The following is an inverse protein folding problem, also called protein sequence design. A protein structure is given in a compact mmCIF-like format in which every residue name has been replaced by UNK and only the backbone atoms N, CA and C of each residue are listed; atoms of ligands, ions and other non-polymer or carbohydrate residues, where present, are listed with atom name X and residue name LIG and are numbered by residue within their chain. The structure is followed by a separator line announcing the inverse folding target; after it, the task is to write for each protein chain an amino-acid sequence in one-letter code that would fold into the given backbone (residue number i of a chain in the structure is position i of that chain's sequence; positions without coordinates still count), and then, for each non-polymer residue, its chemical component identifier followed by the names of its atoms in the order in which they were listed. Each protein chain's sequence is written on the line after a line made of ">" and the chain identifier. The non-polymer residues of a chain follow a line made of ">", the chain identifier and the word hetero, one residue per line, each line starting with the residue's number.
data_IF_289258789546
#
_entry.id   IF_289258789546
#
_cell.length_a   1.000
_cell.length_b   1.000
_cell.length_c   1.000
_cell.angle_alpha   90.00
_cell.angle_beta   90.00
_cell.angle_gamma   90.00
#
_symmetry.space_group_name_H-M   'P 1'
#
loop_
_entity.id
_entity.type
_entity.pdbx_description
1 polymer ?
#
# COMPACT_ATOMS: atom_id res chain seq x y z
N UNK A 1 14.61 25.72 -11.07
CA UNK A 1 14.77 24.58 -11.53
C UNK A 1 13.91 23.61 -11.89
N UNK A 2 12.75 23.97 -10.78
CA UNK A 2 11.85 23.06 -10.35
C UNK A 2 10.43 23.30 -11.27
N UNK A 3 10.09 24.81 -11.42
CA UNK A 3 9.24 25.00 -12.15
C UNK A 3 8.91 23.96 -13.31
N UNK A 4 9.80 23.96 -13.76
CA UNK A 4 10.49 22.95 -15.47
C UNK A 4 9.95 21.72 -14.98
N UNK A 5 10.16 21.12 -14.07
CA UNK A 5 10.14 19.24 -14.03
C UNK A 5 8.11 19.28 -13.55
N UNK A 6 7.99 20.63 -12.88
CA UNK A 6 6.27 20.14 -12.87
C UNK A 6 5.44 20.93 -13.89
N UNK A 7 5.91 21.17 -15.17
CA UNK A 7 5.68 21.51 -15.93
C UNK A 7 5.65 20.55 -17.08
N UNK A 8 6.39 19.99 -16.88
CA UNK A 8 6.68 18.55 -18.09
C UNK A 8 5.94 17.58 -17.62
N UNK A 9 5.11 17.40 -16.84
CA UNK A 9 4.34 16.34 -16.61
C UNK A 9 3.21 16.76 -17.60
N UNK A 10 2.66 18.56 -17.75
CA UNK A 10 1.69 18.35 -18.87
C UNK A 10 2.00 18.52 -20.33
N UNK A 11 3.62 18.15 -20.71
CA UNK A 11 3.66 18.56 -21.71
C UNK A 11 4.93 17.33 -22.45
N UNK A 12 5.46 16.27 -21.54
CA UNK A 12 6.60 15.78 -21.99
C UNK A 12 5.81 14.67 -22.63
N UNK A 13 6.11 13.70 -23.06
CA UNK A 13 5.17 12.20 -23.76
C UNK A 13 4.89 11.53 -22.41
N UNK A 14 3.35 10.78 -23.13
CA UNK A 14 3.35 10.28 -21.20
C UNK A 14 3.93 9.22 -20.92
N UNK A 15 4.11 8.39 -21.63
CA UNK A 15 5.13 7.27 -21.95
C UNK A 15 6.11 7.15 -20.84
N UNK A 16 6.90 7.84 -21.42
CA UNK A 16 8.29 8.76 -21.21
C UNK A 16 8.06 9.12 -19.21
N UNK A 17 7.01 9.71 -19.35
CA UNK A 17 6.66 10.39 -17.95
C UNK A 17 6.33 8.74 -17.23
N UNK A 18 4.98 8.05 -17.29
CA UNK A 18 5.29 7.09 -16.71
C UNK A 18 6.20 5.84 -16.30
N UNK A 19 7.11 5.61 -17.09
CA UNK A 19 8.80 5.56 -16.81
C UNK A 19 9.40 6.00 -16.09
N UNK A 20 9.49 6.97 -16.04
CA UNK A 20 10.13 7.99 -15.63
C UNK A 20 9.53 8.05 -13.56
N UNK A 21 8.69 8.06 -13.81
CA UNK A 21 7.46 7.67 -12.33
C UNK A 21 7.19 6.49 -11.74
N UNK A 22 7.08 5.96 -12.60
CA UNK A 22 6.43 4.09 -12.11
C UNK A 22 8.26 3.49 -11.78
N UNK A 23 8.85 3.62 -12.14
CA UNK A 23 9.99 2.57 -12.32
C UNK A 23 10.89 3.31 -10.59
N UNK A 24 10.99 4.49 -9.95
CA UNK A 24 11.67 4.75 -8.71
C UNK A 24 10.42 3.96 -7.80
N UNK A 25 8.97 4.27 -8.15
CA UNK A 25 7.97 3.61 -7.31
C UNK A 25 7.43 2.18 -7.17
N UNK A 26 7.95 1.15 -8.19
CA UNK A 26 8.05 -0.26 -8.50
C UNK A 26 9.72 -0.32 -7.35
N UNK A 27 10.87 0.11 -7.94
CA UNK A 27 11.78 -0.36 -7.12
C UNK A 27 11.61 0.07 -5.50
N UNK A 28 11.15 0.79 -5.24
CA UNK A 28 10.76 1.30 -4.04
C UNK A 28 9.99 0.39 -2.75
N UNK A 29 8.89 0.06 -3.18
CA UNK A 29 8.02 -1.09 -3.39
C UNK A 29 8.57 -2.39 -3.00
N UNK A 30 9.15 -2.87 -4.11
CA UNK A 30 9.69 -3.70 -4.41
C UNK A 30 10.64 -4.28 -3.20
N UNK A 31 11.75 -3.04 -2.62
CA UNK A 31 12.67 -2.96 -1.79
C UNK A 31 12.16 -2.96 -0.17
N UNK A 32 11.19 -1.99 0.61
CA UNK A 32 10.31 -2.92 1.30
C UNK A 32 9.50 -3.95 1.63
N UNK A 33 8.77 -4.44 0.61
CA UNK A 33 8.75 -5.89 0.76
C UNK A 33 10.01 -6.77 0.92
N UNK A 34 10.96 -6.78 0.39
CA UNK A 34 11.95 -7.66 1.11
C UNK A 34 12.87 -7.10 2.26
N UNK A 35 12.80 -5.52 2.85
CA UNK A 35 12.84 -5.39 3.95
C UNK A 35 12.05 -5.59 4.95
N UNK A 36 10.94 -5.89 4.87
CA UNK A 36 10.14 -6.70 6.43
C UNK A 36 10.27 -8.05 6.10
N UNK A 37 10.87 -8.52 5.21
CA UNK A 37 11.51 -10.48 5.49
C UNK A 37 12.78 -10.06 6.13
N UNK A 38 13.85 -9.40 5.61
CA UNK A 38 14.94 -9.12 6.46
C UNK A 38 14.56 -9.17 7.87
N UNK A 39 14.49 -7.88 7.77
CA UNK A 39 13.58 -7.77 9.58
C UNK A 39 13.60 -9.14 10.33
N UNK A 40 12.45 -9.54 9.83
CA UNK A 40 11.79 -11.25 10.30
C UNK A 40 12.80 -12.11 10.85
N UNK A 41 13.87 -12.05 9.99
CA UNK A 41 14.89 -12.87 9.66
C UNK A 41 15.85 -12.59 10.75
N UNK A 42 16.15 -10.80 11.00
CA UNK A 42 16.67 -11.03 12.04
C UNK A 42 16.51 -11.01 13.78
N UNK A 43 15.30 -10.29 13.39
CA UNK A 43 14.23 -11.10 14.77
C UNK A 43 13.94 -12.10 15.21
N UNK A 44 14.02 -13.38 14.35
CA UNK A 44 14.55 -15.25 14.37
C UNK A 44 15.37 -15.50 14.87
N UNK A 45 16.27 -14.65 14.11
CA UNK A 45 17.87 -15.57 14.44
C UNK A 45 18.56 -15.16 15.79
N UNK A 46 18.03 -13.29 16.02
CA UNK A 46 18.51 -12.76 16.80
C UNK A 46 18.04 -12.86 18.42
N UNK A 47 16.49 -13.34 18.78
CA UNK A 47 15.70 -13.13 19.90
C UNK A 47 15.36 -14.67 20.15
N UNK A 48 14.41 -15.14 19.54
CA UNK A 48 13.71 -16.28 19.43
C UNK A 48 12.90 -16.75 18.88
N UNK A 49 11.82 -17.77 18.26
CA UNK A 49 10.79 -18.02 17.72
C UNK A 49 9.98 -17.66 18.32
N UNK A 50 9.58 -17.56 19.49
CA UNK A 50 8.27 -16.89 20.09
C UNK A 50 8.37 -15.40 20.30
N UNK A 51 9.60 -14.67 20.07
CA UNK A 51 9.16 -12.95 19.38
C UNK A 51 9.22 -13.11 17.87
N UNK A 52 9.51 -13.91 16.76
CA UNK A 52 8.81 -13.82 15.21
C UNK A 52 7.28 -14.08 16.02
N UNK A 53 6.32 -15.12 16.50
CA UNK A 53 4.91 -14.74 16.70
C UNK A 53 4.81 -14.13 17.15
N UNK A 54 5.37 -13.06 17.98
CA UNK A 54 4.89 -11.81 18.37
C UNK A 54 5.16 -11.13 17.78
N UNK A 55 5.68 -10.62 16.79
CA UNK A 55 6.15 -9.42 15.63
C UNK A 55 4.16 -9.98 14.33
N UNK A 56 4.52 -11.17 14.47
CA UNK A 56 3.79 -11.64 13.64
C UNK A 56 2.60 -11.19 13.82
N UNK A 57 1.83 -11.13 15.25
CA UNK A 57 0.58 -10.67 15.82
C UNK A 57 0.66 -9.21 15.57
N UNK A 58 2.04 -8.28 15.77
CA UNK A 58 1.61 -6.74 15.74
C UNK A 58 1.63 -6.42 14.55
N UNK A 59 1.67 -7.66 13.13
CA UNK A 59 2.15 -6.97 11.85
C UNK A 59 0.56 -6.53 11.73
N UNK A 60 -0.71 -6.84 11.44
CA UNK A 60 -2.05 -6.31 11.37
C UNK A 60 -1.94 -4.88 11.52
N UNK A 61 -1.80 -4.56 13.18
CA UNK A 61 -2.02 -3.44 13.68
C UNK A 61 -0.91 -2.30 13.19
N UNK A 62 0.39 -2.79 13.35
CA UNK A 62 1.26 -1.82 12.41
C UNK A 62 0.72 -1.38 11.23
N UNK A 63 0.42 -2.30 10.31
CA UNK A 63 -0.82 -2.12 9.03
C UNK A 63 -1.43 -1.18 8.86
N UNK A 64 -2.62 -1.58 10.05
CA UNK A 64 -3.62 -0.25 10.26
C UNK A 64 -3.39 0.84 10.99
N UNK A 65 -2.15 1.28 11.15
CA UNK A 65 -1.47 2.22 11.68
C UNK A 65 -0.99 2.93 10.91
N UNK A 66 -0.01 2.47 9.93
CA UNK A 66 0.71 2.87 9.19
C UNK A 66 -0.53 3.62 7.86
N UNK A 67 -1.55 2.49 8.09
CA UNK A 67 -2.63 2.81 6.74
C UNK A 67 -3.39 4.49 6.80
N UNK A 68 -3.40 5.11 8.42
CA UNK A 68 -3.84 6.34 8.50
C UNK A 68 -2.80 7.40 7.76
N UNK A 69 -1.63 7.29 8.04
CA UNK A 69 -0.53 8.08 7.78
C UNK A 69 -0.32 8.55 5.83
N UNK A 70 -0.25 7.06 5.29
CA UNK A 70 -0.34 6.69 4.24
C UNK A 70 -1.84 7.18 3.41
N UNK A 71 -3.39 6.94 4.39
CA UNK A 71 -4.52 7.73 3.79
C UNK A 71 -4.38 9.48 4.03
N UNK A 72 -4.10 10.30 4.49
CA UNK A 72 -3.77 11.46 4.77
C UNK A 72 -2.27 12.07 3.53
N UNK A 73 -1.02 11.31 3.57
CA UNK A 73 -0.33 11.31 2.16
C UNK A 73 -1.43 10.99 0.85
N UNK A 74 -1.75 10.01 0.31
CA UNK A 74 -2.43 9.58 -0.64
C UNK A 74 -3.43 10.98 -1.13
N UNK A 75 -4.30 11.28 -0.21
CA UNK A 75 -5.35 12.30 -0.16
C UNK A 75 -4.68 13.47 -0.33
N UNK A 76 -3.61 14.21 0.67
CA UNK A 76 -2.64 15.46 0.04
C UNK A 76 -2.19 15.31 -1.34
N UNK A 77 -1.24 14.00 -2.09
CA UNK A 77 -0.19 14.28 -2.66
C UNK A 77 -1.57 14.16 -3.89
N UNK A 78 -2.85 13.75 -3.98
CA UNK A 78 -3.56 13.68 -5.28
C UNK A 78 -4.18 15.26 -5.36
N UNK A 79 -4.48 15.59 -4.49
CA UNK A 79 -5.20 16.76 -4.09
C UNK A 79 -3.97 18.35 -4.78
N UNK A 80 -2.78 18.04 -4.18
CA UNK A 80 -1.54 19.17 -4.69
C UNK A 80 -1.28 18.49 -5.79
N UNK A 81 -1.74 17.38 -6.26
CA UNK A 81 -1.57 17.28 -8.19
C UNK A 81 -2.01 17.87 -8.92
N UNK A 82 -3.43 17.99 -8.42
CA UNK A 82 -4.43 18.48 -8.95
C UNK A 82 -3.98 20.39 -9.41
N UNK A 83 -3.65 20.73 -7.86
CA UNK A 83 -3.48 21.99 -7.78
C UNK A 83 -2.47 22.61 -8.61
N UNK A 84 -0.97 21.64 -8.84
CA UNK A 84 -0.25 22.09 -9.16
C UNK A 84 -0.71 21.77 -10.94
N UNK A 85 -1.59 21.31 -11.21
CA UNK A 85 -2.01 21.34 -12.37
C UNK A 85 -3.12 22.99 -12.86
N UNK A 86 -3.69 23.02 -12.28
CA UNK A 86 -4.55 24.12 -12.19
C UNK A 86 -3.65 25.33 -12.10
N UNK A 87 -1.88 25.62 -11.48
CA UNK A 87 -1.24 26.32 -11.12
C UNK A 87 -1.31 27.27 -10.00
N UNK A 88 -2.20 26.56 -8.84
CA UNK A 88 -3.00 26.95 -7.67
C UNK A 88 -2.00 26.72 -6.84
N UNK A 89 -0.52 27.28 -6.91
CA UNK A 89 0.34 26.94 -5.55
C UNK A 89 0.35 27.05 -4.27
N UNK A 90 -0.69 28.35 -4.31
CA UNK A 90 -0.57 28.76 -2.56
C UNK A 90 -1.29 27.82 -2.40
N UNK A 91 -2.40 27.17 -2.64
CA UNK A 91 -3.54 25.86 -2.46
C UNK A 91 -2.64 24.67 -2.07
N UNK A 92 -1.43 24.64 -2.81
CA UNK A 92 -0.52 23.34 -3.04
C UNK A 92 -0.20 23.27 -2.28
N UNK A 93 0.76 24.62 -1.74
CA UNK A 93 1.44 24.48 0.04
C UNK A 93 0.40 25.15 1.32
N UNK A 94 -0.62 25.01 1.21
CA UNK A 94 -1.44 24.64 1.91
C UNK A 94 -1.65 23.03 3.10
N UNK A 95 -1.68 22.84 1.61
CA UNK A 95 -2.09 20.78 1.50
C UNK A 95 -1.01 20.39 2.01
N UNK A 96 0.04 20.90 1.74
CA UNK A 96 1.24 20.06 2.30
C UNK A 96 1.45 20.58 3.78
N UNK A 97 0.86 21.74 4.26
CA UNK A 97 1.03 22.60 5.29
C UNK A 97 0.11 21.26 6.25
N UNK A 98 -1.36 21.48 5.86
CA UNK A 98 -1.82 20.26 6.87
C UNK A 98 -1.67 19.10 6.46
N UNK A 99 -1.03 18.37 5.34
CA UNK A 99 -0.76 16.83 5.33
C UNK A 99 0.36 16.99 6.54
N UNK A 100 0.98 17.39 7.46
CA UNK A 100 2.07 17.67 8.04
C UNK A 100 1.36 17.86 9.45
N UNK A 101 0.55 18.90 9.85
CA UNK A 101 -0.38 18.68 10.57
C UNK A 101 -1.43 18.07 11.09
N UNK A 102 -2.05 16.99 9.97
CA UNK A 102 -3.15 16.35 10.43
C UNK A 102 -1.93 14.69 10.89
N UNK A 103 -0.97 14.64 10.27
CA UNK A 103 0.01 13.45 10.17
C UNK A 103 0.19 13.54 11.97
N UNK A 104 0.99 14.62 12.15
CA UNK A 104 1.24 14.80 13.64
C UNK A 104 -0.03 14.29 14.57
N UNK A 105 -0.96 15.09 14.28
CA UNK A 105 -2.39 14.63 14.92
C UNK A 105 -2.58 13.76 15.49
N UNK A 106 -2.86 12.99 14.05
CA UNK A 106 -3.76 11.73 13.56
C UNK A 106 -2.79 10.62 14.60
N UNK A 107 -1.37 10.48 14.16
CA UNK A 107 0.00 9.51 15.00
C UNK A 107 -0.12 9.90 16.54
N UNK A 108 0.18 11.44 16.76
CA UNK A 108 -0.02 11.27 18.30
C UNK A 108 -1.31 10.71 18.95
N UNK A 109 -2.42 10.88 18.46
CA UNK A 109 -3.93 10.30 18.64
C UNK A 109 -3.55 9.05 19.06
N UNK A 110 -3.73 8.43 17.87
CA UNK A 110 -3.52 6.85 17.72
C UNK A 110 -1.92 6.05 18.82
N UNK A 111 -1.22 7.23 18.58
CA UNK A 111 -0.20 6.45 19.87
C UNK A 111 -0.91 6.56 20.80
N UNK A 112 -1.33 7.52 21.51
CA UNK A 112 -1.32 7.82 23.16
C UNK A 112 -2.58 6.24 23.26
N UNK A 113 -4.10 6.77 22.38
CA UNK A 113 -4.97 5.74 22.25
C UNK A 113 -4.96 4.43 22.18
N UNK A 114 -3.74 4.08 21.47
CA UNK A 114 -3.52 2.35 21.39
C UNK A 114 -2.65 2.33 22.13
N UNK A 115 -1.96 2.96 22.62
CA UNK A 115 -0.57 3.12 24.35
C UNK A 115 -1.70 2.46 25.45
N UNK A 116 -2.99 3.20 25.41
CA UNK A 116 -3.59 2.79 26.71
C UNK A 116 -4.17 1.60 26.95
N UNK A 117 -4.64 1.45 24.95
CA UNK A 117 -5.36 -0.21 25.10
C UNK A 117 -4.88 -0.94 24.78
N UNK A 118 -3.27 -1.25 24.86
CA UNK A 118 -2.12 -2.06 23.72
C UNK A 118 -2.19 -3.47 24.63
N UNK A 119 -2.64 -3.90 25.57
CA UNK A 119 -2.65 -5.16 25.78
C UNK A 119 -3.81 -5.60 25.17
N UNK A 120 -5.12 -5.07 25.66
CA UNK A 120 -6.70 -5.69 24.45
C UNK A 120 -6.17 -5.74 23.20
N UNK A 121 -5.40 -4.49 22.89
CA UNK A 121 -4.95 -4.55 21.54
C UNK A 121 -4.97 -5.99 20.52
N UNK A 122 -3.86 -6.42 21.42
CA UNK A 122 -2.93 -7.37 21.16
C UNK A 122 -3.37 -8.84 21.25
N UNK A 123 -3.94 -9.14 22.54
CA UNK A 123 -5.18 -9.82 23.03
C UNK A 123 -6.11 -10.24 21.56
N UNK A 124 -6.65 -8.99 21.47
CA UNK A 124 -7.72 -9.01 19.91
C UNK A 124 -7.05 -9.53 18.68
N UNK A 125 -5.98 -9.39 18.59
CA UNK A 125 -4.68 -10.09 17.75
C UNK A 125 -4.24 -11.10 17.74
N UNK A 126 -4.91 -11.46 18.75
CA UNK A 126 -5.02 -13.50 19.02
C UNK A 126 -2.70 -13.45 19.86
N UNK A 127 -2.56 -12.15 20.96
CA UNK A 127 -1.63 -12.83 21.62
C UNK A 127 -1.65 -13.74 23.19
N UNK A 128 -0.91 -14.68 23.25
CA UNK A 128 -1.21 -15.29 24.46
C UNK A 128 -0.34 -15.18 25.37
N UNK A 129 -0.50 -15.53 26.45
CA UNK A 129 0.61 -15.19 27.72
C UNK A 129 1.93 -15.29 27.01
N UNK A 130 2.86 -16.05 26.30
CA UNK A 130 3.90 -16.53 25.77
C UNK A 130 4.78 -15.44 24.98
N UNK A 131 3.35 -15.13 24.18
CA UNK A 131 3.99 -13.84 22.98
C UNK A 131 3.88 -12.44 23.22
N UNK A 132 2.56 -12.08 24.53
CA UNK A 132 2.19 -10.60 24.69
C UNK A 132 3.63 -9.91 24.96
N UNK A 133 4.52 -10.26 26.21
CA UNK A 133 5.51 -9.32 25.86
C UNK A 133 6.33 -9.02 25.18
N UNK A 134 6.80 -9.79 24.70
CA UNK A 134 7.17 -9.42 22.69
C UNK A 134 6.97 -8.99 22.13
N UNK A 135 5.52 -8.73 21.74
CA UNK A 135 4.72 -7.80 21.13
C UNK A 135 4.16 -6.04 21.79
N UNK A 136 3.95 -6.68 23.06
CA UNK A 136 4.31 -5.14 24.03
C UNK A 136 5.61 -4.60 23.73
N UNK A 137 6.34 -5.40 23.96
CA UNK A 137 7.89 -4.28 23.47
C UNK A 137 8.27 -4.09 22.42
N UNK A 138 7.81 -4.63 21.54
CA UNK A 138 7.90 -3.96 19.66
C UNK A 138 7.22 -2.72 20.01
N UNK A 139 5.64 -2.56 19.88
CA UNK A 139 4.46 -2.03 19.87
C UNK A 139 4.79 -0.83 20.82
N UNK A 140 5.32 -0.86 21.55
CA UNK A 140 5.01 -0.07 22.28
C UNK A 140 6.09 1.55 22.01
N UNK A 141 7.83 0.87 21.46
CA UNK A 141 7.86 1.89 20.36
C UNK A 141 7.40 2.34 19.25
N UNK A 142 6.66 1.12 18.29
CA UNK A 142 6.38 1.40 17.07
C UNK A 142 5.61 2.55 17.50
N UNK A 143 4.61 2.46 18.74
CA UNK A 143 3.35 3.62 19.09
C UNK A 143 3.92 5.19 19.49
N UNK A 144 4.97 5.22 20.45
CA UNK A 144 5.53 6.11 20.71
C UNK A 144 6.45 7.05 19.43
N UNK A 145 7.14 6.57 18.14
CA UNK A 145 7.37 6.62 16.71
C UNK A 145 6.33 6.97 15.80
N UNK A 146 4.61 6.51 16.54
CA UNK A 146 4.04 6.85 15.24
C UNK A 146 3.69 7.91 14.24
N UNK A 147 3.89 9.10 15.30
CA UNK A 147 4.30 10.36 14.50
C UNK A 147 5.12 10.36 13.41
N UNK A 148 5.92 10.14 13.68
CA UNK A 148 7.20 10.02 12.77
C UNK A 148 7.25 9.22 11.62
N UNK A 149 6.27 7.75 11.64
CA UNK A 149 5.86 7.00 10.77
C UNK A 149 4.88 7.34 9.73
N UNK A 150 3.76 8.57 10.31
CA UNK A 150 2.43 8.71 9.57
C UNK A 150 3.63 10.21 8.53
N UNK A 151 4.05 10.84 9.50
CA UNK A 151 4.71 12.22 8.19
C UNK A 151 5.50 11.60 7.65
N UNK A 152 6.35 10.24 7.43
CA UNK A 152 7.26 9.45 6.64
C UNK A 152 6.45 8.75 5.45
N UNK A 153 5.55 8.31 5.68
CA UNK A 153 4.63 7.96 4.85
C UNK A 153 3.94 9.26 3.90
N UNK A 154 3.09 10.12 4.55
CA UNK A 154 2.63 11.36 4.17
C UNK A 154 3.56 12.07 3.05
N UNK A 155 4.73 12.50 3.71
CA UNK A 155 5.64 12.96 2.96
C UNK A 155 6.50 12.41 1.65
N UNK A 156 6.31 11.64 1.65
CA UNK A 156 6.91 10.50 0.75
C UNK A 156 5.75 10.48 -0.62
N UNK A 157 4.61 10.37 -0.34
CA UNK A 157 3.06 10.25 -1.60
C UNK A 157 3.73 12.17 -1.99
N UNK A 158 3.62 13.51 -0.95
CA UNK A 158 4.19 14.65 -1.28
C UNK A 158 4.89 14.41 -1.95
N UNK A 159 6.31 14.02 -2.13
CA UNK A 159 7.49 14.02 -2.75
C UNK A 159 7.17 13.72 -4.24
N UNK A 160 6.52 12.76 -4.38
CA UNK A 160 5.63 11.82 -5.35
C UNK A 160 5.16 13.11 -6.26
N UNK A 161 4.11 13.80 -5.73
CA UNK A 161 3.40 14.84 -6.50
C UNK A 161 3.70 16.03 -6.71
N UNK A 162 5.62 16.20 -5.50
CA UNK A 162 6.11 17.45 -5.63
C UNK A 162 7.13 17.42 -7.04
N UNK A 163 6.69 16.14 -8.35
CA UNK A 163 7.77 16.07 -9.20
C UNK A 163 9.09 15.58 -8.85
N UNK A 164 9.06 15.08 -7.79
CA UNK A 164 10.55 14.28 -7.22
C UNK A 164 10.54 12.81 -6.94
N UNK A 165 9.80 11.78 -8.19
CA UNK A 165 9.72 10.52 -7.85
C UNK A 165 10.88 9.80 -7.19
N UNK A 166 12.12 10.27 -7.55
CA UNK A 166 13.41 10.05 -7.60
C UNK A 166 14.07 9.74 -5.92
N UNK A 167 13.45 11.23 -5.60
CA UNK A 167 13.75 11.50 -4.18
C UNK A 167 12.72 10.84 -3.06
N UNK A 168 11.66 10.81 -3.82
CA UNK A 168 10.80 9.87 -2.72
C UNK A 168 11.04 7.88 -3.27
N UNK A 169 11.87 7.48 -3.87
CA UNK A 169 12.32 6.39 -3.67
C UNK A 169 13.52 6.32 -3.21
N UNK A 170 14.58 7.03 -3.14
CA UNK A 170 15.95 7.12 -2.17
C UNK A 170 15.60 7.40 -0.60
N UNK A 171 14.78 8.05 -0.22
CA UNK A 171 13.89 8.50 1.28
C UNK A 171 13.58 6.73 1.78
N UNK A 172 13.02 5.89 0.63
CA UNK A 172 12.92 5.09 0.90
C UNK A 172 13.88 3.66 1.04
N UNK A 173 14.71 3.96 -0.04
CA UNK A 173 15.55 2.90 0.25
C UNK A 173 16.99 3.41 0.88
N UNK A 174 17.06 4.46 1.32
CA UNK A 174 17.80 4.86 2.74
C UNK A 174 17.38 4.21 3.95
N UNK A 175 15.72 4.47 4.26
CA UNK A 175 15.29 3.87 5.21
C UNK A 175 15.25 2.49 5.10
N UNK A 176 14.92 1.74 4.07
CA UNK A 176 15.51 0.51 4.54
C UNK A 176 17.30 0.01 4.79
N UNK A 177 17.67 0.66 3.37
CA UNK A 177 19.62 0.26 3.70
C UNK A 177 19.56 0.61 5.78
N UNK A 178 19.38 1.96 5.94
CA UNK A 178 19.83 2.52 7.82
C UNK A 178 19.24 1.15 8.69
N UNK A 179 17.88 1.27 8.12
CA UNK A 179 17.06 -0.15 9.12
C UNK A 179 18.04 -1.58 9.27
N UNK A 180 18.23 -2.11 7.92
CA UNK A 180 19.00 -3.50 7.98
C UNK A 180 20.42 -3.43 8.06
N UNK A 181 21.12 -1.91 8.37
CA UNK A 181 22.48 -1.90 9.37
C UNK A 181 21.99 -1.96 10.57
N UNK A 182 21.28 -0.94 11.22
CA UNK A 182 20.90 -1.01 12.29
C UNK A 182 20.07 -2.23 13.17
N UNK A 183 19.57 -3.34 12.43
CA UNK A 183 18.89 -4.02 13.22
C UNK A 183 20.03 -5.08 13.89
N UNK A 184 21.23 -5.75 13.44
CA UNK A 184 22.02 -6.25 14.01
C UNK A 184 22.53 -5.82 15.19
N UNK A 185 22.87 -4.59 15.28
CA UNK A 185 23.84 -3.67 15.67
C UNK A 185 22.49 -3.73 17.10
N UNK A 186 21.70 -3.26 16.88
CA UNK A 186 21.06 -2.66 18.41
C UNK A 186 20.23 -4.24 18.56
N UNK A 187 19.50 -4.89 17.94
CA UNK A 187 19.69 -6.81 18.26
C UNK A 187 20.41 -7.33 19.13
N UNK A 188 21.54 -7.58 18.43
CA UNK A 188 22.52 -8.74 18.64
C UNK A 188 23.80 -7.63 19.48
N UNK A 189 24.17 -6.34 19.05
CA UNK A 189 25.56 -5.62 18.98
C UNK A 189 25.21 -4.79 20.81
N UNK A 190 23.73 -4.57 20.91
CA UNK A 190 23.33 -3.84 22.16
C UNK A 190 22.43 -4.60 23.03
N UNK A 191 22.42 -6.26 22.64
CA UNK A 191 21.54 -6.73 23.38
C UNK A 191 20.02 -6.79 23.39
N UNK A 192 19.16 -5.74 22.34
CA UNK A 192 18.06 -5.11 22.87
C UNK A 192 17.12 -6.22 22.55
N UNK A 193 17.37 -6.88 21.65
CA UNK A 193 16.22 -7.85 21.69
C UNK A 193 15.46 -7.23 20.34
N UNK A 194 13.67 -7.32 20.66
CA UNK A 194 12.95 -7.30 19.53
C UNK A 194 12.88 -5.85 19.76
N UNK A 195 13.05 -5.28 20.94
CA UNK A 195 12.99 -3.65 21.08
C UNK A 195 13.94 -3.24 20.01
N UNK A 196 15.61 -3.51 20.10
CA UNK A 196 16.26 -3.11 19.00
C UNK A 196 15.69 -2.94 17.71
N UNK A 197 14.63 -4.22 16.83
CA UNK A 197 14.43 -4.20 15.80
C UNK A 197 13.36 -2.70 15.39
N UNK A 198 12.67 -2.32 17.01
CA UNK A 198 11.73 -1.32 16.61
C UNK A 198 12.18 0.11 16.77
N UNK A 199 13.36 0.27 17.83
CA UNK A 199 13.68 1.51 17.02
C UNK A 199 14.88 1.81 16.33
N UNK A 200 15.49 0.60 15.73
CA UNK A 200 16.05 0.73 14.02
C UNK A 200 15.19 0.86 13.21
N UNK A 201 13.54 0.65 13.34
CA UNK A 201 12.54 0.90 12.28
C UNK A 201 11.81 2.45 12.87
N UNK A 202 11.87 2.94 14.09
CA UNK A 202 11.27 4.26 13.89
C UNK A 202 13.04 4.99 13.70
N UNK A 203 14.07 5.22 13.99
CA UNK A 203 14.80 5.57 13.62
C UNK A 203 15.63 5.76 12.76
N UNK A 204 15.39 4.58 11.38
CA UNK A 204 15.61 5.19 10.05
C UNK A 204 14.83 5.76 9.37
N UNK A 205 13.10 5.84 9.83
CA UNK A 205 12.58 6.83 9.28
C UNK A 205 12.64 7.91 9.82
N UNK A 206 12.82 8.07 10.79
CA UNK A 206 13.40 9.42 11.15
C UNK A 206 14.62 10.27 10.66
N UNK A 207 15.62 9.57 10.34
CA UNK A 207 16.57 10.14 9.76
C UNK A 207 16.02 10.42 7.88
N UNK A 208 14.78 9.65 6.93
CA UNK A 208 14.80 9.71 6.13
C UNK A 208 13.78 10.54 6.43
N UNK A 209 12.96 10.92 7.15
CA UNK A 209 11.95 11.89 7.87
C UNK A 209 12.35 12.99 7.53
N UNK A 210 13.84 13.93 8.48
CA UNK A 210 14.76 14.61 8.29
C UNK A 210 15.06 15.14 7.02
N UNK A 211 15.76 14.23 5.64
CA UNK A 211 16.34 14.45 4.76
C UNK A 211 14.91 14.80 3.71
N UNK A 212 13.48 14.47 4.22
CA UNK A 212 12.23 14.25 3.15
C UNK A 212 12.12 16.23 3.38
N UNK A 213 11.85 16.61 4.98
CA UNK A 213 11.77 18.13 5.28
C UNK A 213 13.16 18.80 4.46
N UNK A 214 14.40 18.91 4.50
CA UNK A 214 15.07 19.30 4.29
C UNK A 214 14.73 19.92 1.99
N UNK A 215 14.26 18.28 1.84
CA UNK A 215 13.97 18.42 0.25
C UNK A 215 12.27 19.83 0.47
N UNK A 216 11.74 19.82 1.09
CA UNK A 216 10.89 20.46 0.92
C UNK A 216 10.92 21.68 1.87
N UNK A 217 12.29 21.88 2.42
CA UNK A 217 12.39 23.66 3.02
C UNK A 217 12.88 24.42 1.98
N UNK A 218 12.92 23.39 0.96
CA UNK A 218 13.41 24.55 -0.19
C UNK A 218 12.94 25.59 -0.46
N UNK A 219 12.98 27.16 -0.49
CA UNK A 219 11.94 28.05 -0.84
C UNK A 219 12.16 27.83 -2.52
N UNK A 220 13.17 27.40 -3.15
CA UNK A 220 13.49 27.67 -4.50
C UNK A 220 12.30 26.88 -4.99
N UNK A 221 11.75 25.99 -4.62
CA UNK A 221 10.88 24.84 -5.26
C UNK A 221 9.34 25.76 -5.51
N UNK A 222 8.67 25.05 -6.28
CA UNK A 222 7.01 25.32 -6.16
C UNK A 222 6.74 25.23 -5.14
N UNK A 223 6.75 23.62 -4.50
CA UNK A 223 6.10 23.16 -3.02
C UNK A 223 7.09 22.80 -2.29
N UNK A 224 7.17 23.99 -1.40
CA UNK A 224 8.01 24.44 -0.22
C UNK A 224 7.03 24.72 1.32
N UNK A 225 7.58 24.30 2.08
CA UNK A 225 7.07 25.36 3.47
C UNK A 225 7.09 26.44 3.78
N UNK A 226 6.09 27.10 3.92
CA UNK A 226 5.87 28.71 3.92
C UNK A 226 5.07 29.22 5.70
N UNK A 227 5.29 30.01 6.08
CA UNK A 227 4.63 30.60 7.01
C UNK A 227 3.25 30.55 6.47
N UNK A 228 2.52 29.77 7.89
CA UNK A 228 0.73 30.35 7.79
C UNK A 228 0.09 29.04 7.35
N UNK A 229 0.84 28.55 6.47
CA UNK A 229 0.65 26.81 5.72
C UNK A 229 0.07 26.26 6.55
N UNK A 230 0.79 25.93 7.79
CA UNK A 230 0.09 24.90 8.77
C UNK A 230 -0.56 24.95 9.20
N UNK A 231 -2.02 26.18 9.09
CA UNK A 231 -3.34 26.43 10.02
C UNK A 231 -4.13 24.67 9.05
N UNK A 232 -4.92 24.47 9.99
CA UNK A 232 -5.62 23.67 9.60
C UNK A 232 -6.95 24.25 8.79
N UNK A 233 -6.88 24.28 7.37
CA UNK A 233 -8.27 24.22 6.90
C UNK A 233 -9.23 23.72 6.58
N UNK A 234 -10.46 23.63 6.80
CA UNK A 234 -11.73 22.40 7.63
C UNK A 234 -11.86 21.85 5.65
N UNK A 235 -11.94 22.79 4.78
CA UNK A 235 -12.26 22.47 3.80
C UNK A 235 -11.44 21.25 2.85
N UNK A 236 -9.97 21.87 2.95
CA UNK A 236 -8.93 20.68 3.04
C UNK A 236 -8.68 19.59 3.77
N UNK A 237 -8.46 20.04 4.61
CA UNK A 237 -8.69 18.41 5.32
C UNK A 237 -9.81 17.65 5.00
N UNK A 238 -11.02 17.99 5.16
CA UNK A 238 -12.14 17.45 4.11
C UNK A 238 -12.34 16.31 3.20
N UNK A 239 -11.30 17.30 2.31
CA UNK A 239 -11.16 17.05 1.05
C UNK A 239 -9.34 15.92 0.78
N UNK A 240 -9.07 16.09 1.88
CA UNK A 240 -7.61 15.33 1.96
C UNK A 240 -8.14 13.92 2.69
N UNK A 241 -9.13 13.88 3.60
CA UNK A 241 -9.49 12.88 4.00
C UNK A 241 -10.47 11.77 3.29
N UNK A 242 -11.59 13.07 2.90
CA UNK A 242 -12.78 12.01 1.64
C UNK A 242 -11.64 11.42 0.53
N UNK A 243 -10.61 11.56 0.27
CA UNK A 243 -9.75 10.99 -1.18
C UNK A 243 -9.74 9.43 -0.17
N UNK A 244 -8.57 10.41 1.24
CA UNK A 244 -7.42 9.58 1.99
C UNK A 244 -8.27 8.04 2.61
N UNK A 245 -10.04 7.84 2.52
CA UNK A 245 -10.44 6.92 3.11
C UNK A 245 -10.81 5.89 2.07
N UNK A 246 -10.39 5.97 0.82
CA UNK A 246 -10.24 5.16 -0.11
C UNK A 246 -9.23 4.04 0.22
N UNK A 247 -7.94 4.55 0.23
CA UNK A 247 -6.53 3.26 0.40
C UNK A 247 -6.90 3.15 1.65
N UNK A 248 -7.15 4.04 2.51
CA UNK A 248 -7.46 2.84 4.20
C UNK A 248 -8.75 2.35 4.03
N UNK A 249 -9.71 2.22 3.74
CA UNK A 249 -10.92 1.50 3.71
C UNK A 249 -10.37 -0.25 2.55
N UNK A 250 -9.45 0.21 2.16
CA UNK A 250 -9.16 -1.19 1.59
C UNK A 250 -8.37 -1.97 2.04
N UNK A 251 -7.22 -1.11 2.86
CA UNK A 251 -6.03 -1.81 3.74
C UNK A 251 -6.61 -2.46 5.00
N UNK A 252 -7.97 -1.80 5.81
CA UNK A 252 -8.91 -2.30 6.30
C UNK A 252 -9.30 -3.36 5.99
N UNK A 253 -10.17 -3.63 4.93
CA UNK A 253 -10.91 -4.39 4.44
C UNK A 253 -9.98 -5.84 4.16
N UNK A 254 -8.86 -5.57 3.58
CA UNK A 254 -8.22 -6.79 3.31
C UNK A 254 -7.67 -7.49 4.49
N UNK A 255 -7.19 -6.63 5.47
CA UNK A 255 -6.92 -7.44 7.08
C UNK A 255 -7.94 -8.30 7.53
N UNK A 256 -9.40 -7.77 7.34
CA UNK A 256 -10.84 -8.64 7.82
C UNK A 256 -11.07 -10.13 6.59
N UNK A 257 -10.37 -9.61 5.37
CA UNK A 257 -10.82 -10.32 4.21
C UNK A 257 -9.94 -11.67 4.70
N UNK A 258 -8.69 -11.21 4.85
CA UNK A 258 -7.62 -12.42 5.12
C UNK A 258 -7.69 -13.27 6.25
N UNK A 259 -8.43 -12.60 7.36
CA UNK A 259 -8.89 -13.39 8.42
C UNK A 259 -9.59 -14.60 8.15
N UNK A 260 -10.92 -13.93 7.56
CA UNK A 260 -12.06 -14.71 6.64
C UNK A 260 -11.61 -16.12 5.94
N UNK A 261 -10.70 -15.49 5.17
CA UNK A 261 -10.19 -16.67 4.20
C UNK A 261 -9.39 -17.78 4.76
N UNK A 262 -8.52 -17.50 5.98
CA UNK A 262 -7.65 -18.72 6.75
C UNK A 262 -8.77 -18.94 7.63
N UNK A 263 -9.61 -18.66 8.51
CA UNK A 263 -11.08 -19.70 8.80
C UNK A 263 -11.56 -20.49 8.19
N UNK A 264 -11.57 -20.52 6.91
CA UNK A 264 -12.56 -21.24 5.57
C UNK A 264 -11.73 -22.12 5.09
N UNK A 265 -10.32 -21.61 5.30
CA UNK A 265 -9.13 -22.96 4.75
C UNK A 265 -8.92 -23.88 5.88
N UNK A 266 -9.17 -23.17 7.62
CA UNK A 266 -8.96 -24.37 8.30
C UNK A 266 -9.87 -25.42 8.56
N UNK A 267 -11.16 -24.88 8.27
CA UNK A 267 -12.47 -25.14 8.74
C UNK A 267 -12.49 -26.38 7.05
N UNK A 268 -12.05 -26.04 5.53
CA UNK A 268 -12.23 -27.15 4.71
C UNK A 268 -10.71 -28.08 4.50
N UNK A 269 -9.70 -27.75 4.78
CA UNK A 269 -8.30 -27.83 4.26
C UNK A 269 -7.48 -28.31 5.52
N UNK A 270 -7.76 -27.59 6.65
CA UNK A 270 -7.05 -27.51 7.74
C UNK A 270 -5.75 -26.80 7.47
N UNK A 271 -4.59 -26.66 8.41
CA UNK A 271 -3.47 -26.09 8.45
C UNK A 271 -2.97 -25.69 7.64
N UNK A 272 -2.60 -27.08 6.47
CA UNK A 272 -1.94 -27.47 5.12
C UNK A 272 -2.74 -26.35 4.13
N UNK A 273 -3.48 -26.21 4.39
CA UNK A 273 -4.33 -25.32 3.50
C UNK A 273 -4.22 -23.97 3.56
N UNK A 274 -3.80 -23.69 4.53
CA UNK A 274 -3.32 -22.40 5.40
C UNK A 274 -2.38 -21.60 4.59
N UNK A 275 -1.61 -23.04 5.08
CA UNK A 275 -0.04 -22.76 4.71
C UNK A 275 0.41 -23.11 2.61
N UNK A 276 -0.79 -23.64 2.00
CA UNK A 276 -0.53 -23.50 0.84
C UNK A 276 -0.66 -22.15 0.43
N UNK A 277 -1.81 -21.51 1.09
CA UNK A 277 -2.60 -19.95 0.81
C UNK A 277 -1.81 -19.21 0.93
N UNK A 278 -0.62 -19.16 2.15
CA UNK A 278 0.42 -18.32 2.13
C UNK A 278 1.43 -18.56 1.05
N UNK A 279 1.85 -19.28 0.64
CA UNK A 279 2.54 -19.45 -0.02
C UNK A 279 2.28 -18.79 -1.77
N UNK A 280 0.95 -19.76 -1.88
CA UNK A 280 0.15 -18.60 -3.27
C UNK A 280 0.30 -17.01 -3.39
N UNK A 281 -0.25 -16.68 -2.16
CA UNK A 281 -0.30 -15.15 -1.30
C UNK A 281 1.08 -14.63 -1.84
N UNK A 282 1.91 -14.64 -1.10
CA UNK A 282 3.51 -14.47 -1.17
C UNK A 282 3.98 -14.40 -3.08
N UNK A 283 3.53 -15.08 -3.64
CA UNK A 283 4.06 -15.14 -5.01
C UNK A 283 3.11 -14.19 -6.04
N UNK A 284 1.92 -13.97 -5.71
CA UNK A 284 1.23 -13.25 -5.87
C UNK A 284 1.38 -11.41 -5.61
N UNK A 285 1.83 -11.36 -4.41
CA UNK A 285 2.36 -10.26 -3.87
C UNK A 285 3.12 -9.16 -4.40
N UNK A 286 3.84 -10.39 -5.09
CA UNK A 286 5.22 -10.07 -5.69
C UNK A 286 4.70 -8.78 -7.05
N UNK A 287 4.09 -9.10 -8.05
CA UNK A 287 3.09 -9.06 -9.07
C UNK A 287 2.34 -7.81 -8.66
N UNK A 288 1.21 -8.10 -7.92
CA UNK A 288 0.94 -6.80 -7.13
C UNK A 288 1.86 -5.55 -6.62
N UNK A 289 3.07 -5.72 -5.72
CA UNK A 289 3.66 -4.56 -5.42
C UNK A 289 3.96 -4.06 -6.96
N UNK A 290 3.80 -4.46 -8.13
CA UNK A 290 4.73 -4.02 -9.08
C UNK A 290 3.56 -3.25 -9.51
N UNK A 291 2.52 -3.71 -9.68
CA UNK A 291 1.19 -3.00 -10.03
C UNK A 291 0.75 -1.27 -9.26
N UNK A 292 1.19 -1.84 -8.19
CA UNK A 292 1.25 -0.72 -6.87
C UNK A 292 1.95 0.56 -7.14
N UNK A 293 3.38 -0.07 -8.11
CA UNK A 293 4.52 1.00 -7.89
C UNK A 293 3.98 1.50 -9.29
N UNK A 294 3.20 1.25 -10.84
CA UNK A 294 2.62 1.94 -11.65
C UNK A 294 1.68 2.83 -11.07
N UNK A 295 0.96 2.28 -10.21
CA UNK A 295 -0.21 3.23 -9.53
C UNK A 295 0.05 4.47 -9.02
N UNK A 296 1.24 4.21 -8.15
CA UNK A 296 1.59 5.45 -7.77
C UNK A 296 2.30 6.52 -8.52
N UNK A 297 3.05 5.74 -9.75
CA UNK A 297 3.80 6.40 -10.46
C UNK A 297 2.78 7.05 -11.73
N UNK A 298 1.50 6.90 -11.66
CA UNK A 298 0.19 7.24 -12.93
C UNK A 298 0.01 8.44 -11.92
N UNK A 299 -0.92 8.53 -10.31
CA UNK A 299 -1.41 8.74 -9.75
C UNK A 299 -0.41 10.33 -9.81
N UNK A 300 0.61 10.78 -9.92
CA UNK A 300 1.38 12.32 -9.88
C UNK A 300 0.68 12.90 -11.28
N UNK A 301 0.75 12.20 -12.54
CA UNK A 301 0.68 12.55 -13.56
C UNK A 301 -0.73 12.65 -14.22
N UNK A 302 -1.89 11.62 -13.84
CA UNK A 302 -2.61 11.81 -13.66
C UNK A 302 -3.47 13.23 -13.26
N UNK A 303 -3.59 13.20 -11.90
CA UNK A 303 -3.84 14.39 -10.97
C UNK A 303 -3.56 15.53 -11.48
N UNK A 304 -2.22 16.18 -11.99
CA UNK A 304 -1.68 17.08 -12.49
C UNK A 304 -2.88 17.11 -13.88
N UNK A 305 -2.70 16.53 -14.99
CA UNK A 305 -3.37 16.99 -16.37
C UNK A 305 -4.62 16.72 -16.03
N UNK A 306 -5.50 16.46 -14.91
CA UNK A 306 -6.91 16.50 -14.48
C UNK A 306 -6.93 18.14 -14.10
N UNK A 307 -6.42 18.33 -13.41
CA UNK A 307 -6.29 19.77 -12.81
C UNK A 307 -5.85 20.72 -14.09
N UNK A 308 -5.45 20.25 -14.94
CA UNK A 308 -4.81 20.86 -15.92
C UNK A 308 -5.93 20.95 -17.54
N UNK A 309 -7.27 20.27 -16.76
CA UNK A 309 -8.27 20.06 -17.94
C UNK A 309 -7.68 19.81 -19.20
N UNK A 310 -6.38 18.83 -19.10
CA UNK A 310 -6.13 18.23 -20.12
C UNK A 310 -6.57 16.78 -20.60
N UNK A 311 -7.76 16.14 -20.80
CA UNK A 311 -8.03 14.59 -20.59
C UNK A 311 -7.52 13.98 -21.55
N UNK A 312 -6.78 14.15 -22.60
CA UNK A 312 -6.36 13.35 -23.84
C UNK A 312 -5.08 12.73 -22.71
N UNK A 313 -4.54 13.70 -22.31
CA UNK A 313 -3.14 13.26 -21.59
C UNK A 313 -3.77 12.37 -20.81
N UNK A 314 -4.61 12.24 -19.78
CA UNK A 314 -5.20 11.86 -18.81
C UNK A 314 -6.04 10.58 -19.37
N UNK A 315 -6.52 10.16 -20.20
CA UNK A 315 -6.94 8.67 -21.08
C UNK A 315 -5.88 8.13 -21.58
N UNK A 316 -4.67 8.96 -21.88
CA UNK A 316 -3.26 8.58 -22.29
C UNK A 316 -2.64 7.94 -21.24
N UNK A 317 -2.32 8.52 -20.08
CA UNK A 317 -1.96 7.69 -18.99
C UNK A 317 -2.64 6.32 -18.39
N UNK A 318 -3.67 6.29 -18.50
CA UNK A 318 -4.57 5.31 -17.66
C UNK A 318 -4.97 3.94 -18.70
N UNK A 319 -4.57 4.31 -20.39
CA UNK A 319 -4.26 3.20 -20.99
C UNK A 319 -3.39 2.61 -21.10
N UNK A 320 -2.03 3.71 -21.24
CA UNK A 320 -0.37 2.97 -20.63
C UNK A 320 -0.86 2.47 -19.58
N UNK A 321 -1.20 2.83 -18.33
CA UNK A 321 -0.80 2.03 -17.04
C UNK A 321 -1.68 1.01 -17.00
N UNK A 322 -3.06 0.85 -17.59
CA UNK A 322 -3.97 -0.55 -17.73
C UNK A 322 -3.08 -1.41 -18.59
N UNK A 323 -2.32 -0.97 -20.03
CA UNK A 323 -1.75 -1.89 -20.33
C UNK A 323 -0.47 -2.22 -19.58
N UNK A 324 0.62 -1.63 -18.87
CA UNK A 324 1.16 -1.97 -18.16
C UNK A 324 0.95 -2.76 -16.81
N UNK A 325 -0.47 -2.69 -16.42
CA UNK A 325 -1.05 -3.40 -15.21
C UNK A 325 -1.38 -4.70 -15.66
N UNK A 326 -2.32 -5.11 -16.54
CA UNK A 326 -2.67 -6.17 -17.21
C UNK A 326 -1.36 -6.92 -17.78
N UNK A 327 -0.37 -6.60 -18.66
CA UNK A 327 1.18 -7.16 -18.63
C UNK A 327 1.84 -7.85 -17.34
N UNK A 328 1.51 -6.98 -16.50
CA UNK A 328 2.34 -7.31 -15.26
C UNK A 328 1.53 -8.39 -14.79
N UNK A 329 0.14 -8.49 -14.13
CA UNK A 329 -0.35 -9.61 -13.55
C UNK A 329 -0.33 -10.44 -15.17
N UNK A 330 -0.64 -10.77 -16.19
CA UNK A 330 -0.86 -11.53 -16.99
C UNK A 330 0.74 -12.68 -16.84
N UNK A 331 2.04 -11.79 -16.34
CA UNK A 331 3.13 -12.48 -16.35
C UNK A 331 3.53 -13.40 -15.13
N UNK A 332 2.15 -12.57 -14.50
CA UNK A 332 2.30 -13.48 -12.85
C UNK A 332 0.99 -14.80 -13.28
N UNK A 333 0.06 -14.56 -13.93
CA UNK A 333 -0.57 -15.57 -14.03
C UNK A 333 0.25 -16.82 -15.09
N UNK A 334 0.67 -16.35 -16.04
CA UNK A 334 1.78 -17.45 -16.52
C UNK A 334 2.70 -18.26 -16.26
N UNK A 335 3.41 -17.50 -14.90
CA UNK A 335 4.65 -18.17 -14.18
C UNK A 335 3.95 -19.41 -13.22
N UNK A 336 2.60 -18.85 -12.77
CA UNK A 336 1.71 -19.45 -11.50
C UNK A 336 0.96 -21.08 -12.32
N UNK A 337 0.76 -20.44 -13.72
CA UNK A 337 0.28 -21.66 -14.80
C UNK A 337 0.96 -22.77 -15.22
N UNK A 338 2.21 -22.42 -15.52
CA UNK A 338 3.46 -22.54 -16.33
C UNK A 338 4.84 -23.60 -15.43
N UNK A 339 5.06 -22.62 -14.04
CA UNK A 339 5.79 -23.52 -13.10
C UNK A 339 5.03 -23.19 -11.93
N UNK A 340 4.18 -23.76 -11.48
CA UNK A 340 3.28 -23.68 -10.36
C UNK A 340 4.68 -24.53 -9.53
N UNK A 341 4.63 -26.00 -9.56
CA UNK A 341 5.87 -26.71 -8.90
C UNK A 341 7.02 -25.94 -8.32
N UNK A 342 7.74 -25.42 -8.88
CA UNK A 342 8.94 -24.59 -8.98
C UNK A 342 8.21 -23.29 -7.89
N UNK A 343 7.74 -22.88 -7.90
CA UNK A 343 6.84 -21.61 -7.55
C UNK A 343 7.16 -22.05 -6.00
N UNK A 344 6.43 -23.32 -6.09
CA UNK A 344 5.68 -23.51 -4.63
C UNK A 344 7.09 -24.69 -3.77
N UNK A 345 7.88 -25.07 -4.78
CA UNK A 345 9.14 -25.61 -3.76
C UNK A 345 10.25 -24.48 -3.54
N UNK A 346 10.29 -23.93 -3.90
CA UNK A 346 10.79 -22.21 -3.10
C UNK A 346 10.94 -22.08 -1.80
N UNK A 347 9.44 -22.30 -1.66
CA UNK A 347 8.79 -22.30 -0.21
C UNK A 347 8.43 -23.35 0.84
N UNK A 348 8.50 -24.67 0.65
CA UNK A 348 8.30 -25.77 1.38
C UNK A 348 8.95 -27.03 0.34
N UNK A 349 9.50 -28.02 1.21
CA UNK A 349 10.08 -29.47 0.71
C UNK A 349 9.37 -30.60 0.99
N UNK A 350 8.05 -30.45 1.82
CA UNK A 350 6.59 -31.08 1.84
C UNK A 350 6.29 -31.29 0.56
N UNK A 351 5.91 -32.54 0.28
CA UNK A 351 5.12 -33.01 -0.98
C UNK A 351 3.86 -32.95 -1.13
N UNK A 352 3.16 -33.10 -0.03
CA UNK A 352 1.67 -32.60 0.35
C UNK A 352 1.51 -31.03 0.22
N UNK A 353 1.86 -30.26 0.99
CA UNK A 353 1.39 -29.11 0.94
C UNK A 353 2.19 -28.57 -0.75
N UNK A 354 3.05 -28.88 -1.30
CA UNK A 354 3.30 -28.94 -2.43
C UNK A 354 2.60 -28.80 -3.41
N UNK A 355 1.82 -30.21 -3.40
CA UNK A 355 0.35 -30.53 -4.56
C UNK A 355 -0.68 -29.69 -3.72
N UNK A 356 -1.26 -29.27 -2.51
CA UNK A 356 -2.67 -28.67 -2.30
C UNK A 356 -1.75 -26.96 -3.26
N UNK A 357 -0.56 -26.39 -2.87
CA UNK A 357 -0.48 -25.50 -3.31
C UNK A 357 -0.34 -25.15 -4.94
N UNK A 358 0.17 -25.81 -5.70
CA UNK A 358 0.44 -26.09 -7.34
C UNK A 358 -1.42 -25.58 -7.49
N UNK A 359 -2.50 -26.48 -6.89
CA UNK A 359 -3.50 -26.02 -7.31
C UNK A 359 -4.14 -24.83 -6.60
N UNK A 360 -3.34 -24.48 -5.76
CA UNK A 360 -3.93 -23.00 -4.55
C UNK A 360 -3.34 -22.05 -5.94
N UNK A 361 -1.98 -22.09 -6.60
CA UNK A 361 -1.32 -21.39 -7.29
C UNK A 361 -2.24 -21.00 -8.60
N UNK A 362 -2.54 -21.87 -8.96
CA UNK A 362 -3.03 -21.95 -10.33
C UNK A 362 -4.82 -21.30 -10.24
N UNK A 363 -5.24 -21.55 -9.57
CA UNK A 363 -7.09 -21.27 -9.29
C UNK A 363 -7.04 -19.77 -9.08
N UNK A 364 -6.09 -19.49 -7.85
CA UNK A 364 -5.58 -17.82 -7.12
C UNK A 364 -5.30 -17.13 -8.21
N UNK A 365 -4.50 -17.44 -8.84
CA UNK A 365 -3.82 -16.60 -10.10
C UNK A 365 -4.70 -16.51 -11.54
N UNK A 366 -5.78 -17.69 -11.74
CA UNK A 366 -6.65 -17.56 -13.01
C UNK A 366 -6.84 -16.33 -13.49
N UNK A 367 -7.76 -15.36 -12.26
CA UNK A 367 -7.43 -13.70 -12.74
C UNK A 367 -6.78 -12.79 -12.73
N UNK A 368 -5.55 -13.07 -12.38
CA UNK A 368 -4.93 -11.83 -11.85
C UNK A 368 -4.96 -10.77 -13.55
N UNK A 369 -4.56 -10.82 -14.75
CA UNK A 369 -4.85 -10.27 -15.47
C UNK A 369 -5.90 -9.14 -15.73
N UNK A 370 -7.52 -9.68 -14.82
CA UNK A 370 -8.33 -8.94 -14.64
C UNK A 370 -8.20 -7.88 -13.42
N UNK A 371 -7.67 -8.51 -12.11
CA UNK A 371 -6.77 -7.25 -11.09
C UNK A 371 -6.27 -6.61 -11.62
N UNK A 372 -5.13 -6.48 -12.68
CA UNK A 372 -4.19 -5.70 -12.96
C UNK A 372 -4.88 -4.62 -13.65
N UNK A 373 -6.47 -4.63 -14.64
CA UNK A 373 -7.00 -3.73 -15.10
C UNK A 373 -8.11 -3.01 -13.90
N UNK A 374 -8.34 -3.66 -12.75
CA UNK A 374 -8.96 -3.06 -11.68
C UNK A 374 -8.71 -2.47 -10.54
N UNK A 375 -7.55 -2.86 -10.25
CA UNK A 375 -6.50 -2.12 -9.51
C UNK A 375 -6.00 -1.06 -10.05
N UNK A 376 -5.69 -0.95 -11.25
CA UNK A 376 -5.22 0.40 -12.33
C UNK A 376 -6.27 1.80 -12.26
N UNK A 377 -7.84 0.48 -12.67
CA UNK A 377 -8.91 2.01 -13.29
C UNK A 377 -9.21 2.61 -11.29
N UNK A 378 -9.21 1.67 -10.08
CA UNK A 378 -9.87 1.94 -9.46
C UNK A 378 -8.86 2.95 -8.42
N UNK A 379 -7.55 2.92 -8.72
CA UNK A 379 -6.46 3.81 -8.01
C UNK A 379 -6.31 5.08 -9.02
N UNK A 380 -6.98 4.96 -10.64
CA UNK A 380 -6.98 6.66 -11.18
C UNK A 380 -8.56 7.14 -10.97
N UNK A 381 -9.15 6.73 -10.49
CA UNK A 381 -10.71 7.26 -9.88
C UNK A 381 -10.26 7.97 -8.50
N UNK A 382 -9.04 7.47 -7.62
CA UNK A 382 -8.52 7.93 -6.64
C UNK A 382 -7.56 8.90 -7.14
N UNK A 383 -6.90 9.11 -8.04
CA UNK A 383 -5.91 10.26 -8.82
C UNK A 383 -6.69 11.26 -8.98
N UNK A 384 -7.71 11.50 -9.93
CA UNK A 384 -8.56 12.63 -10.32
C UNK A 384 -9.61 12.93 -9.29
N UNK A 385 -9.21 12.29 -7.94
CA UNK A 385 -10.22 12.80 -6.82
C UNK A 385 -11.99 12.51 -6.61
N UNK A 386 -12.15 11.07 -7.44
CA UNK A 386 -13.52 10.51 -7.48
C UNK A 386 -13.25 9.77 -6.39
N UNK A 387 -13.52 10.21 -5.17
CA UNK A 387 -12.99 8.54 -4.39
C UNK A 387 -14.27 8.05 -4.09
N UNK A 388 -15.91 8.89 -4.32
CA UNK A 388 -16.68 7.88 -3.74
C UNK A 388 -16.70 6.69 -4.94
N UNK A 389 -16.43 6.74 -6.10
CA UNK A 389 -16.42 5.81 -6.95
C UNK A 389 -14.80 4.65 -6.61
N UNK A 390 -13.87 5.28 -6.31
CA UNK A 390 -12.89 4.42 -6.01
C UNK A 390 -13.46 3.64 -4.51
N UNK A 391 -13.37 4.67 -3.80
CA UNK A 391 -14.33 3.47 -2.27
C UNK A 391 -15.15 2.38 -2.89
N UNK A 392 -16.40 2.71 -3.66
CA UNK A 392 -17.27 1.57 -4.50
C UNK A 392 -16.46 0.65 -4.79
N UNK A 393 -15.94 0.78 -5.40
CA UNK A 393 -14.73 -0.14 -6.50
C UNK A 393 -14.03 -1.58 -5.67
N UNK A 394 -13.25 -0.59 -4.63
CA UNK A 394 -12.45 -1.07 -3.45
C UNK A 394 -13.26 -2.16 -2.84
N UNK A 395 -14.38 -2.01 -2.04
CA UNK A 395 -14.84 -2.35 -1.44
C UNK A 395 -16.41 -3.42 -1.80
N UNK A 396 -16.36 -3.20 -2.86
CA UNK A 396 -17.23 -3.91 -3.39
C UNK A 396 -16.87 -5.39 -4.00
N UNK A 397 -15.58 -5.15 -4.41
CA UNK A 397 -14.36 -6.38 -4.54
C UNK A 397 -14.90 -7.14 -3.29
N UNK A 398 -14.05 -6.80 -2.05
CA UNK A 398 -14.08 -7.65 -0.63
C UNK A 398 -15.38 -7.60 -0.34
N UNK A 399 -16.39 -6.75 0.00
CA UNK A 399 -17.17 -7.13 0.71
C UNK A 399 -18.14 -7.64 -0.15
N UNK A 400 -19.07 -7.23 -1.25
CA UNK A 400 -19.78 -7.39 -1.59
C UNK A 400 -20.14 -8.84 -2.51
N UNK A 401 -18.44 -9.21 -2.80
CA UNK A 401 -18.29 -10.21 -3.85
C UNK A 401 -17.66 -11.61 -3.48
N UNK A 402 -16.54 -11.02 -2.78
CA UNK A 402 -15.29 -11.84 -2.10
C UNK A 402 -16.06 -12.55 -1.10
N UNK A 403 -16.62 -11.74 0.34
CA UNK A 403 -16.97 -12.11 1.43
C UNK A 403 -18.06 -13.33 1.51
N UNK A 404 -19.23 -12.70 0.37
CA UNK A 404 -20.23 -13.63 0.53
C UNK A 404 -19.86 -14.70 -0.64
N UNK A 405 -19.02 -15.04 -1.51
CA UNK A 405 -18.59 -16.32 -2.06
C UNK A 405 -17.83 -17.09 -1.31
N UNK A 406 -17.29 -17.11 -0.74
CA UNK A 406 -16.44 -17.50 0.51
C UNK A 406 -16.88 -18.20 1.86
N UNK A 407 -18.52 -17.65 1.75
CA UNK A 407 -19.39 -18.45 2.20
C UNK A 407 -19.84 -19.29 1.73
N UNK A 408 -20.63 -19.27 0.54
CA UNK A 408 -21.58 -20.16 -0.38
C UNK A 408 -20.51 -21.08 -0.99
N UNK A 409 -19.16 -20.70 -1.57
CA UNK A 409 -18.88 -21.78 -2.41
C UNK A 409 -18.45 -22.52 -1.88
N UNK A 410 -17.32 -22.61 -0.53
CA UNK A 410 -17.37 -23.79 0.15
C UNK A 410 -18.45 -24.65 0.63
N UNK A 411 -19.45 -24.34 0.60
CA UNK A 411 -20.23 -25.49 1.36
C UNK A 411 -20.94 -26.48 0.03
N UNK A 412 -20.54 -26.04 -0.99
CA UNK A 412 -20.72 -26.26 -2.54
C UNK A 412 -19.68 -27.30 -2.48
N UNK A 413 -18.10 -27.04 -2.77
CA UNK A 413 -17.03 -27.78 -3.24
C UNK A 413 -15.95 -27.75 -2.37
N UNK A 414 -16.06 -27.67 -1.08
CA UNK A 414 -15.22 -27.54 0.30
C UNK A 414 -13.61 -26.53 -0.11
N UNK A 415 -12.75 -27.19 -0.09
CA UNK A 415 -11.25 -26.16 0.19
C UNK A 415 -11.41 -25.90 -1.57
N UNK A 416 -12.13 -26.17 -2.10
CA UNK A 416 -12.10 -26.03 -4.23
C UNK A 416 -12.69 -24.48 -4.12
N UNK A 417 -13.92 -25.07 -3.17
CA UNK A 417 -14.73 -23.71 -3.00
C UNK A 417 -14.27 -21.94 -2.60
N UNK A 418 -13.29 -22.59 -1.35
CA UNK A 418 -12.22 -21.52 -0.88
C UNK A 418 -11.36 -20.77 -1.82
N UNK A 419 -10.62 -21.59 -2.69
CA UNK A 419 -9.97 -21.17 -3.55
C UNK A 419 -10.39 -20.50 -5.25
N UNK A 420 -11.66 -21.33 -5.31
CA UNK A 420 -12.81 -20.34 -6.57
C UNK A 420 -13.31 -18.79 -6.05
N UNK A 421 -13.42 -18.81 -5.27
CA UNK A 421 -14.25 -17.70 -4.62
C UNK A 421 -13.35 -16.30 -4.73
N UNK A 422 -11.83 -16.54 -4.71
CA UNK A 422 -10.74 -15.25 -5.33
C UNK A 422 -11.50 -15.13 -6.73
N UNK A 423 -11.75 -16.13 -8.00
CA UNK A 423 -11.20 -15.48 -8.97
C UNK A 423 -12.37 -15.01 -9.34
N UNK A 424 -13.35 -15.73 -8.97
CA UNK A 424 -14.89 -15.25 -8.95
C UNK A 424 -15.27 -13.76 -8.42
N UNK A 425 -14.84 -13.54 -7.65
CA UNK A 425 -14.85 -11.94 -6.66
C UNK A 425 -14.41 -11.04 -7.84
N UNK A 426 -13.04 -11.65 -8.25
CA UNK A 426 -12.08 -10.58 -9.48
C UNK A 426 -13.03 -10.47 -10.25
N UNK A 427 -13.64 -11.60 -11.34
CA UNK A 427 -14.37 -11.67 -12.39
C UNK A 427 -15.62 -10.78 -12.25
N UNK A 428 -16.58 -10.54 -11.20
CA UNK A 428 -17.47 -10.38 -10.82
C UNK A 428 -17.18 -8.47 -10.82
N UNK A 429 -16.20 -7.66 -9.90
CA UNK A 429 -14.88 -6.69 -9.39
C UNK A 429 -15.08 -6.18 -11.21
N UNK A 430 -14.54 -7.10 -12.04
CA UNK A 430 -14.06 -6.33 -13.11
C UNK A 430 -15.15 -6.16 -13.84
N UNK A 431 -16.12 -6.71 -14.14
CA UNK A 431 -17.37 -6.35 -14.78
C UNK A 431 -17.98 -5.05 -14.11
N UNK A 432 -18.29 -4.79 -12.98
CA UNK A 432 -18.20 -3.29 -12.31
C UNK A 432 -17.88 -2.70 -12.65
N UNK A 433 -16.38 -2.57 -12.68
CA UNK A 433 -15.09 -1.83 -12.81
C UNK A 433 -15.49 -1.38 -14.31
N UNK A 434 -15.44 -2.01 -15.26
CA UNK A 434 -15.39 -1.90 -16.87
C UNK A 434 -17.11 -0.94 -16.77
N UNK A 435 -17.71 -1.81 -16.64
CA UNK A 435 -19.69 -0.57 -16.59
C UNK A 435 -18.78 0.59 -16.22
N UNK A 436 -18.73 1.06 -14.55
CA UNK A 436 -18.18 1.93 -14.40
C UNK A 436 -17.02 3.14 -14.66
N UNK A 437 -16.33 2.58 -15.78
CA UNK A 437 -15.27 3.01 -16.64
C UNK A 437 -15.83 3.88 -18.13
N UNK A 438 -16.77 2.69 -18.47
CA UNK A 438 -17.63 2.93 -19.79
C UNK A 438 -18.60 4.00 -19.27
N UNK A 439 -19.37 4.13 -17.97
CA UNK A 439 -20.58 5.02 -17.85
C UNK A 439 -19.34 6.76 -17.48
N UNK A 440 -18.20 6.53 -16.86
CA UNK A 440 -17.47 7.59 -16.79
C UNK A 440 -17.14 8.74 -18.28
N UNK A 441 -16.65 7.32 -18.91
CA UNK A 441 -16.19 8.15 -20.49
C UNK A 441 -17.82 8.47 -21.46
N UNK A 442 -18.57 7.66 -21.10
CA UNK A 442 -19.46 8.40 -22.13
C UNK A 442 -20.42 9.45 -21.38
N UNK A 443 -20.08 9.75 -19.91
CA UNK A 443 -20.30 11.02 -19.47
C UNK A 443 -19.20 12.44 -19.84
N UNK A 444 -18.43 11.75 -20.20
CA UNK A 444 -17.27 13.17 -20.35
C UNK A 444 -17.10 13.29 -21.79
N UNK A 445 -17.33 12.55 -23.00
CA UNK A 445 -17.87 12.56 -24.48
C UNK A 445 -19.02 13.16 -24.82
N UNK A 446 -19.94 13.54 -23.44
CA UNK A 446 -21.06 14.50 -23.70
C UNK A 446 -20.98 15.99 -23.08
N UNK A 447 -19.53 16.13 -22.60
CA UNK A 447 -19.56 17.98 -21.86
C UNK A 447 -18.28 18.26 -22.76
N UNK A 448 -17.58 17.22 -23.85
CA UNK A 448 -16.70 17.49 -24.95
C UNK A 448 -18.02 17.87 -26.46
#
# INVERSE_FOLDING_TARGET
>A
MNEKATLELGSKPVGKLLVQYATPAIIAMTASSLYNMVDSIFIGQGVNATAISGLAITFPFMNLSAAFGAAIGIGSSTLISMKLGQRDYSTARHILGNNITLNILVGVFLGIISLLFLDPILLFFGASESTLPYARDYMQIILIGNAITHLYFGLNAVLRAASKPRQAMYATMFTVMINTLLDPIMIWGLGMGIRGAAIATILSQALALCWQFRLLSNSKELLHFSKGTFHLCSDLVRNILGIGISPFAMNSCACLVVIFINNQLVRYGGDMAVGAYGIANRIGFVFFMIVMGINQGMQPIAGYNYGAQQMERVMSVLKLSIYAGIGVMTIGWLIGELFPYPCARLFTSDDEMIRISINGIRINMLAFPLIGYQAVVTNFFQSIGKAKVSIFLSLSRQMLFLLPLLVFLPELWGIDGVWAALPASDCIAFIVTLVMMILYMNKQNKHT
#
